data_IF_745266463420
#
_entry.id   IF_745266463420
#
_cell.length_a   1.000
_cell.length_b   1.000
_cell.length_c   1.000
_cell.angle_alpha   90.00
_cell.angle_beta   90.00
_cell.angle_gamma   90.00
#
_symmetry.space_group_name_H-M   'P 1'
#
loop_
_entity.id
_entity.type
_entity.pdbx_description
1 polymer ?
#
# COMPACT_ATOMS: atom_id res chain seq x y z
N UNK A 1 5.23 -1.29 30.82
CA UNK A 1 5.04 -2.45 31.77
C UNK A 1 4.11 -3.40 31.52
N UNK A 2 5.54 -4.66 31.55
CA UNK A 2 4.59 -6.15 30.87
C UNK A 2 4.43 -6.70 32.54
N UNK A 3 3.48 -7.50 32.47
CA UNK A 3 2.21 -8.04 33.75
C UNK A 3 2.23 -9.60 33.71
N UNK A 4 3.11 -9.91 33.09
CA UNK A 4 3.39 -11.79 33.21
C UNK A 4 4.69 -11.90 32.20
N UNK A 5 5.56 -12.40 32.48
CA UNK A 5 6.26 -13.68 31.50
C UNK A 5 5.50 -13.82 30.40
N UNK A 6 6.37 -13.64 28.95
CA UNK A 6 6.09 -13.79 28.08
C UNK A 6 7.25 -14.69 27.42
N UNK A 7 6.96 -16.03 26.88
CA UNK A 7 7.90 -16.90 26.24
C UNK A 7 8.79 -16.26 25.14
N UNK A 8 8.23 -14.93 24.19
CA UNK A 8 8.36 -14.55 23.08
C UNK A 8 7.40 -13.25 22.89
N UNK A 9 7.96 -12.31 22.19
CA UNK A 9 7.22 -10.95 22.12
C UNK A 9 7.75 -10.74 21.03
N UNK A 10 6.88 -10.05 20.11
CA UNK A 10 6.90 -9.29 19.01
C UNK A 10 7.09 -7.74 18.75
N UNK A 11 7.78 -7.12 18.53
CA UNK A 11 7.39 -5.35 18.42
C UNK A 11 7.16 -5.04 17.11
N UNK A 12 5.81 -4.41 17.34
CA UNK A 12 5.15 -4.12 15.74
C UNK A 12 5.56 -2.66 15.90
N UNK A 13 5.68 -2.30 14.57
CA UNK A 13 6.15 -0.37 13.97
C UNK A 13 5.39 -0.62 12.92
N UNK A 14 4.36 0.56 13.08
CA UNK A 14 3.74 0.68 11.73
C UNK A 14 4.36 1.33 11.01
N UNK A 15 5.27 2.61 11.35
CA UNK A 15 6.21 3.59 10.25
C UNK A 15 6.76 4.10 11.04
N UNK A 16 7.98 4.55 10.57
CA UNK A 16 8.93 5.27 11.11
C UNK A 16 9.84 6.12 10.34
N UNK A 17 10.55 6.99 10.25
CA UNK A 17 11.27 7.88 9.29
C UNK A 17 11.93 7.04 8.59
N UNK A 18 13.02 7.82 7.84
CA UNK A 18 13.51 6.80 6.46
C UNK A 18 14.41 6.02 7.05
N UNK A 19 14.66 5.65 8.03
CA UNK A 19 15.61 4.75 8.63
C UNK A 19 15.56 4.56 9.97
N UNK A 20 15.48 3.79 10.68
CA UNK A 20 15.42 3.74 12.51
C UNK A 20 15.98 2.11 12.73
N UNK A 21 16.58 2.33 14.07
CA UNK A 21 17.49 1.41 14.53
C UNK A 21 16.70 1.27 15.54
N UNK A 22 16.19 0.10 16.22
CA UNK A 22 15.54 -0.38 17.45
C UNK A 22 16.40 -1.11 18.81
N UNK A 23 16.48 -0.71 20.15
CA UNK A 23 17.02 -1.89 20.73
C UNK A 23 16.05 -2.04 22.36
N UNK A 24 15.83 -3.07 22.36
CA UNK A 24 15.06 -3.23 23.94
C UNK A 24 15.91 -4.11 25.02
N UNK A 25 16.01 -2.90 26.09
CA UNK A 25 16.71 -2.79 26.99
C UNK A 25 18.12 -2.92 26.96
N UNK A 26 18.78 -2.19 25.78
CA UNK A 26 19.85 -2.23 25.68
C UNK A 26 20.76 -3.13 24.23
N UNK A 27 19.53 -4.06 24.63
CA UNK A 27 19.72 -4.85 23.15
C UNK A 27 18.97 -4.69 21.46
N UNK A 28 19.87 -4.68 20.84
CA UNK A 28 19.57 -4.35 19.83
C UNK A 28 18.65 -5.63 19.16
N UNK A 29 17.69 -5.44 18.66
CA UNK A 29 16.36 -5.98 18.15
C UNK A 29 16.18 -6.16 16.72
N UNK A 30 16.46 -4.65 16.00
CA UNK A 30 16.46 -5.28 14.72
C UNK A 30 16.66 -3.43 14.27
N UNK A 31 16.89 -3.22 12.56
CA UNK A 31 16.12 -1.42 12.39
C UNK A 31 15.66 -1.98 10.91
N UNK A 32 15.29 -1.06 10.01
CA UNK A 32 14.48 -0.62 9.08
C UNK A 32 14.89 0.43 8.11
N UNK A 33 14.87 0.39 7.34
CA UNK A 33 15.38 1.38 5.99
C UNK A 33 13.86 1.63 4.93
N UNK A 34 13.10 0.95 5.45
CA UNK A 34 11.69 0.74 4.72
C UNK A 34 10.34 1.81 5.63
N UNK A 35 10.75 3.03 5.22
CA UNK A 35 9.86 4.04 5.67
C UNK A 35 8.23 3.57 5.73
N UNK A 36 7.34 3.90 6.07
CA UNK A 36 5.65 3.57 5.78
C UNK A 36 4.98 2.13 5.67
N UNK A 37 5.89 1.21 6.00
CA UNK A 37 6.06 -0.40 5.84
C UNK A 37 5.63 -0.71 7.24
N UNK A 38 4.86 -1.50 7.84
CA UNK A 38 4.44 -2.06 9.20
C UNK A 38 6.37 -3.17 9.54
N UNK A 39 6.44 -3.36 10.63
CA UNK A 39 7.53 -3.88 10.49
C UNK A 39 7.59 -4.46 12.20
N UNK A 40 7.97 -6.08 12.08
CA UNK A 40 7.64 -6.62 13.01
C UNK A 40 9.17 -7.54 13.64
N UNK A 41 9.28 -7.17 14.62
CA UNK A 41 11.01 -7.39 14.87
C UNK A 41 10.71 -8.45 16.50
N UNK A 42 11.33 -9.49 16.18
CA UNK A 42 11.46 -10.54 17.39
C UNK A 42 12.21 -9.75 19.18
N UNK A 43 11.96 -9.91 19.85
CA UNK A 43 12.25 -9.47 21.10
C UNK A 43 12.87 -10.74 21.73
N UNK A 44 12.62 -12.07 21.53
CA UNK A 44 12.88 -13.10 22.70
C UNK A 44 12.27 -13.18 23.73
N UNK A 45 12.42 -13.70 24.60
CA UNK A 45 11.61 -13.89 25.74
C UNK A 45 11.99 -12.88 26.84
N UNK A 46 10.31 -12.20 26.95
CA UNK A 46 10.45 -10.71 28.41
C UNK A 46 9.63 -11.43 29.49
N UNK A 47 10.57 -10.85 30.81
CA UNK A 47 9.91 -11.00 31.62
C UNK A 47 9.12 -9.72 32.29
N UNK A 48 8.26 -10.40 33.56
CA UNK A 48 7.37 -9.37 33.80
C UNK A 48 8.24 -8.19 34.60
N UNK A 49 7.62 -6.73 34.32
CA UNK A 49 7.96 -5.83 34.85
C UNK A 49 8.50 -3.92 33.43
N UNK A 50 9.36 -3.74 34.27
CA UNK A 50 9.55 -2.40 33.20
C UNK A 50 10.80 -2.88 31.88
N UNK A 51 10.39 -2.43 30.75
CA UNK A 51 11.30 -2.58 29.33
C UNK A 51 11.40 -1.32 28.97
N UNK A 52 12.74 -0.78 28.71
CA UNK A 52 12.94 0.23 28.06
C UNK A 52 13.60 0.00 26.11
N UNK A 53 12.06 0.22 25.66
CA UNK A 53 12.56 0.44 24.03
C UNK A 53 12.54 2.17 23.53
N UNK A 54 14.39 2.18 23.35
CA UNK A 54 14.97 2.80 22.29
C UNK A 54 15.32 3.17 20.92
N UNK A 55 14.62 3.88 20.41
CA UNK A 55 15.30 4.29 18.61
C UNK A 55 16.10 5.47 18.40
N UNK A 56 16.74 5.06 17.28
CA UNK A 56 17.76 5.69 16.65
C UNK A 56 16.48 6.06 15.69
N UNK A 57 16.18 7.27 15.38
CA UNK A 57 15.74 7.26 13.78
C UNK A 57 16.42 8.40 13.10
N UNK A 58 16.42 8.32 11.71
CA UNK A 58 17.12 9.35 10.89
C UNK A 58 16.58 9.26 9.77
N UNK A 59 15.82 10.51 9.16
CA UNK A 59 15.38 11.40 8.27
C UNK A 59 16.64 12.46 7.15
N UNK A 60 17.40 11.97 7.36
CA UNK A 60 18.83 12.17 6.46
C UNK A 60 19.07 11.59 5.60
N UNK A 61 18.19 12.74 3.89
CA UNK A 61 18.35 12.29 2.66
C UNK A 61 20.50 12.27 2.16
N UNK A 62 20.85 13.27 2.89
CA UNK A 62 22.32 13.46 1.79
C UNK A 62 23.47 12.78 2.18
N UNK A 63 23.15 12.27 3.47
CA UNK A 63 24.34 11.41 3.86
C UNK A 63 23.76 10.00 4.22
N UNK A 64 24.53 8.89 3.89
CA UNK A 64 24.70 7.25 4.23
C UNK A 64 25.25 7.60 5.78
N UNK A 65 24.10 7.91 7.03
CA UNK A 65 24.54 8.06 7.62
C UNK A 65 25.43 7.12 8.92
N UNK A 66 26.87 7.10 8.59
CA UNK A 66 27.54 6.44 10.15
C UNK A 66 26.76 6.82 11.19
N UNK A 67 26.63 7.94 11.53
CA UNK A 67 25.86 8.45 13.12
C UNK A 67 25.32 7.76 13.97
N UNK A 68 24.66 6.60 13.75
CA UNK A 68 24.54 5.61 14.51
C UNK A 68 25.36 4.41 14.30
N UNK A 69 25.99 4.26 13.81
CA UNK A 69 26.83 2.96 13.89
C UNK A 69 26.24 1.65 12.56
N UNK A 70 25.56 2.20 12.03
CA UNK A 70 24.84 1.45 11.54
C UNK A 70 25.36 1.28 9.90
N UNK A 71 26.55 1.71 9.04
CA UNK A 71 27.07 1.62 7.86
C UNK A 71 26.30 1.73 6.43
N UNK A 72 26.79 0.99 5.65
CA UNK A 72 26.05 0.37 4.76
C UNK A 72 24.46 -0.28 4.57
N UNK A 73 24.26 -0.90 5.80
CA UNK A 73 23.06 -2.00 6.09
C UNK A 73 21.89 -0.56 6.23
N UNK A 74 22.15 0.22 5.92
CA UNK A 74 20.84 1.41 6.36
C UNK A 74 21.38 2.10 4.98
N UNK A 75 21.54 2.03 3.95
CA UNK A 75 21.82 2.59 2.59
C UNK A 75 20.28 3.00 2.08
N UNK A 76 20.14 4.52 1.64
CA UNK A 76 19.19 5.07 1.09
C UNK A 76 19.14 5.66 -0.12
N UNK A 77 18.84 5.29 -1.23
CA UNK A 77 18.83 5.50 -2.58
C UNK A 77 18.31 6.70 -3.21
N UNK A 78 18.74 7.28 -3.50
CA UNK A 78 18.29 8.66 -4.04
C UNK A 78 17.96 8.96 -5.70
N UNK A 79 17.20 9.47 -6.13
CA UNK A 79 16.02 10.09 -5.30
C UNK A 79 15.36 9.14 -4.68
N UNK A 80 14.73 9.42 -3.58
CA UNK A 80 13.68 8.32 -2.72
C UNK A 80 12.36 8.81 -2.81
N UNK A 81 11.92 9.97 -2.68
CA UNK A 81 10.96 11.12 -3.43
C UNK A 81 10.97 12.42 -3.24
N UNK A 82 10.05 12.81 -4.00
CA UNK A 82 9.58 14.53 -3.96
C UNK A 82 9.34 15.23 -3.25
N UNK A 83 8.34 14.27 -1.77
CA UNK A 83 7.89 15.16 -0.80
C UNK A 83 8.36 15.24 0.57
N UNK A 84 7.80 15.25 1.40
CA UNK A 84 8.61 15.99 2.63
C UNK A 84 8.89 14.06 3.85
N UNK A 85 10.16 13.89 3.99
CA UNK A 85 10.59 12.87 4.60
C UNK A 85 11.12 13.35 6.53
N UNK A 86 10.19 12.90 7.05
CA UNK A 86 9.54 13.30 8.29
C UNK A 86 10.47 12.26 9.40
N UNK A 87 10.97 12.82 10.24
CA UNK A 87 11.47 12.42 11.12
C UNK A 87 10.98 11.32 12.70
N UNK A 88 11.13 10.23 13.08
CA UNK A 88 10.10 9.61 14.36
C UNK A 88 9.23 9.11 13.69
N UNK A 89 8.02 8.58 14.50
CA UNK A 89 7.20 7.85 14.61
C UNK A 89 6.20 8.52 13.72
N UNK A 90 5.37 7.59 12.67
CA UNK A 90 4.40 8.00 11.86
C UNK A 90 3.30 7.34 12.60
N UNK A 91 2.90 6.15 12.36
CA UNK A 91 2.04 5.17 13.33
C UNK A 91 2.24 4.08 14.22
N UNK A 92 1.63 3.95 14.68
CA UNK A 92 1.67 3.22 15.90
C UNK A 92 2.63 2.20 16.30
N UNK A 93 2.97 1.93 17.74
CA UNK A 93 3.90 1.24 18.37
C UNK A 93 3.31 0.24 19.02
N UNK A 94 3.59 -0.65 19.09
CA UNK A 94 3.23 -1.73 20.00
C UNK A 94 3.72 -3.21 20.15
N UNK A 95 4.01 -3.78 21.63
CA UNK A 95 4.28 -4.72 21.72
C UNK A 95 3.62 -6.01 21.94
N UNK A 96 3.63 -6.88 21.46
CA UNK A 96 2.63 -8.19 21.60
C UNK A 96 3.34 -9.58 22.62
N UNK A 97 3.07 -9.77 23.66
CA UNK A 97 3.54 -11.06 24.51
C UNK A 97 2.63 -11.75 23.51
N UNK A 98 3.10 -12.61 23.03
CA UNK A 98 3.02 -14.04 22.48
C UNK A 98 3.59 -15.45 22.92
N UNK A 99 3.13 -16.51 21.95
CA UNK A 99 3.36 -17.60 23.15
C UNK A 99 4.07 -18.53 21.80
N UNK A 100 5.08 -19.48 21.88
CA UNK A 100 6.04 -20.18 21.02
C UNK A 100 5.64 -20.57 19.68
N UNK A 101 3.85 -20.72 19.77
CA UNK A 101 3.36 -20.13 18.16
C UNK A 101 2.19 -19.60 17.51
N UNK A 102 2.27 -18.62 17.46
CA UNK A 102 0.62 -17.57 17.33
C UNK A 102 0.46 -17.54 16.15
N UNK A 103 -0.86 -16.97 15.91
CA UNK A 103 -1.36 -16.32 14.46
C UNK A 103 -0.84 -15.51 14.23
N UNK A 104 0.07 -15.33 12.89
CA UNK A 104 0.19 -14.00 12.74
C UNK A 104 -0.59 -13.62 11.75
N UNK A 105 -1.29 -13.79 10.89
CA UNK A 105 -2.78 -13.52 10.33
C UNK A 105 -3.25 -14.71 9.70
N UNK A 106 -4.72 -14.65 8.93
CA UNK A 106 -5.55 -15.53 8.26
C UNK A 106 -5.42 -14.57 6.72
N UNK A 107 -5.03 -14.71 5.93
CA UNK A 107 -5.34 -14.00 4.54
C UNK A 107 -6.70 -15.00 4.06
N UNK A 108 -7.82 -13.94 3.48
CA UNK A 108 -8.76 -14.11 3.16
C UNK A 108 -9.26 -14.12 1.76
N UNK A 109 -9.07 -14.95 0.70
CA UNK A 109 -9.49 -14.54 -0.84
C UNK A 109 -10.73 -14.97 -1.29
N UNK A 110 -11.41 -14.46 -1.75
CA UNK A 110 -12.85 -14.77 -2.63
C UNK A 110 -12.45 -15.59 -3.82
N UNK A 111 -13.29 -16.57 -3.57
CA UNK A 111 -13.13 -17.69 -4.94
C UNK A 111 -14.54 -17.69 -5.47
N UNK A 112 -15.97 -17.52 -4.90
CA UNK A 112 -16.84 -17.32 -6.27
C UNK A 112 -17.49 -16.27 -4.88
N UNK A 113 -17.84 -14.88 -5.70
CA UNK A 113 -18.89 -14.06 -5.70
C UNK A 113 -20.31 -14.71 -5.17
N UNK A 114 -20.53 -15.39 -6.20
CA UNK A 114 -22.49 -16.45 -6.06
C UNK A 114 -22.68 -17.61 -4.94
N UNK A 115 -21.57 -18.17 -4.71
CA UNK A 115 -21.86 -18.35 -3.23
C UNK A 115 -21.18 -18.17 -2.39
N UNK A 116 -20.52 -17.50 -1.92
CA UNK A 116 -19.68 -16.97 -0.56
C UNK A 116 -17.98 -17.05 -0.12
N UNK A 117 -17.54 -18.23 -1.62
CA UNK A 117 -16.85 -19.18 -1.20
C UNK A 117 -15.21 -18.63 -1.36
N UNK A 118 -14.72 -18.79 -0.37
CA UNK A 118 -13.41 -18.46 0.39
C UNK A 118 -12.50 -19.46 0.70
N UNK A 119 -11.05 -18.88 0.57
CA UNK A 119 -10.28 -19.50 0.85
C UNK A 119 -9.57 -18.86 1.50
N UNK A 120 -9.02 -19.53 3.14
CA UNK A 120 -8.87 -19.08 4.40
C UNK A 120 -6.80 -19.81 4.18
N UNK A 121 -5.89 -18.46 3.94
CA UNK A 121 -4.86 -19.14 4.34
C UNK A 121 -4.09 -18.65 5.42
N UNK A 122 -3.54 -19.66 6.12
CA UNK A 122 -3.16 -19.44 7.59
C UNK A 122 -1.70 -19.23 7.91
N UNK A 123 -1.01 -18.51 8.59
CA UNK A 123 0.04 -17.94 8.95
C UNK A 123 0.17 -18.10 10.40
N UNK A 124 1.64 -18.41 10.58
CA UNK A 124 2.47 -19.01 11.70
C UNK A 124 3.34 -18.28 12.37
N UNK A 125 3.48 -17.20 13.22
CA UNK A 125 4.92 -17.38 13.73
C UNK A 125 5.89 -17.82 14.90
N UNK A 126 6.90 -18.11 15.08
CA UNK A 126 7.56 -18.78 15.82
C UNK A 126 7.70 -20.25 15.25
N UNK A 127 7.07 -20.69 16.40
CA UNK A 127 7.11 -22.13 15.95
C UNK A 127 6.16 -22.74 14.95
N UNK A 128 6.49 -23.02 13.34
CA UNK A 128 5.43 -22.97 12.41
C UNK A 128 5.45 -24.27 11.90
N UNK A 129 6.21 -25.34 12.60
CA UNK A 129 6.52 -26.82 12.06
C UNK A 129 4.96 -27.97 12.33
N UNK A 130 4.73 -28.49 11.56
CA UNK A 130 3.52 -29.39 11.69
C UNK A 130 2.05 -28.97 11.79
N UNK A 131 1.16 -29.29 11.84
CA UNK A 131 -0.41 -28.77 12.04
C UNK A 131 -1.01 -28.08 13.25
N UNK A 132 -1.47 -27.32 12.92
CA UNK A 132 -1.82 -26.39 14.03
C UNK A 132 -3.63 -26.73 14.41
N UNK A 133 -4.29 -26.94 15.61
CA UNK A 133 -5.68 -26.85 15.83
C UNK A 133 -6.35 -25.77 15.65
N UNK A 134 -6.92 -25.49 15.06
CA UNK A 134 -7.66 -24.11 15.12
C UNK A 134 -9.39 -24.31 14.85
N UNK A 135 -9.81 -23.47 15.55
CA UNK A 135 -11.45 -23.05 15.55
C UNK A 135 -11.58 -21.94 14.77
N UNK A 136 -12.69 -21.92 13.95
CA UNK A 136 -13.02 -20.58 13.25
C UNK A 136 -14.27 -20.53 13.08
N UNK A 137 -14.82 -19.05 13.18
CA UNK A 137 -16.43 -18.52 12.79
C UNK A 137 -16.16 -17.33 12.17
N UNK A 138 -17.78 -17.65 11.30
CA UNK A 138 -17.37 -16.21 10.54
C UNK A 138 -18.76 -15.56 11.07
N UNK A 139 -18.59 -14.35 10.91
CA UNK A 139 -19.83 -12.89 11.68
C UNK A 139 -20.19 -13.24 13.01
N UNK A 140 -21.25 -13.45 13.24
CA UNK A 140 -22.38 -14.10 14.26
C UNK A 140 -22.80 -15.43 14.48
N UNK A 141 -21.79 -16.47 13.63
CA UNK A 141 -21.81 -18.08 13.69
C UNK A 141 -21.64 -18.18 15.41
N UNK A 142 -23.13 -18.95 16.20
CA UNK A 142 -22.72 -19.45 17.41
C UNK A 142 -21.51 -20.86 17.53
N UNK A 143 -21.94 -21.73 16.21
CA UNK A 143 -21.10 -22.58 16.54
C UNK A 143 -19.69 -22.29 15.94
N UNK A 144 -18.48 -23.04 16.45
CA UNK A 144 -17.05 -22.89 15.60
C UNK A 144 -17.14 -24.06 14.99
N UNK A 145 -16.49 -23.81 13.61
CA UNK A 145 -15.59 -24.71 12.60
C UNK A 145 -14.09 -25.14 13.59
N UNK A 146 -13.86 -26.61 13.14
CA UNK A 146 -12.72 -26.95 13.21
C UNK A 146 -11.60 -27.40 12.50
N UNK A 147 -10.87 -27.24 12.44
CA UNK A 147 -9.57 -27.75 11.33
C UNK A 147 -8.33 -27.43 11.76
N UNK A 148 -7.27 -28.47 11.17
CA UNK A 148 -5.99 -28.96 11.39
C UNK A 148 -5.31 -28.24 10.52
N UNK A 149 -4.46 -27.18 10.71
CA UNK A 149 -3.83 -26.67 9.14
C UNK A 149 -2.33 -26.55 9.84
N UNK A 150 -1.74 -26.70 8.77
CA UNK A 150 0.05 -26.31 8.32
C UNK A 150 0.20 -24.61 8.25
N UNK A 151 1.19 -24.35 8.83
CA UNK A 151 1.70 -22.69 8.15
C UNK A 151 1.45 -22.64 6.63
N UNK A 152 0.54 -21.78 5.81
CA UNK A 152 0.78 -21.82 4.51
C UNK A 152 -0.56 -22.37 4.36
N UNK A 153 -1.00 -23.59 4.85
CA UNK A 153 -2.02 -24.17 4.10
C UNK A 153 -3.23 -23.06 3.84
N UNK A 154 -3.89 -23.61 3.07
CA UNK A 154 -5.33 -23.08 2.56
C UNK A 154 -6.50 -23.92 2.37
N UNK A 155 -7.31 -23.36 3.06
CA UNK A 155 -8.88 -24.02 3.40
C UNK A 155 -9.80 -23.28 3.00
N UNK A 156 -10.40 -23.92 1.77
CA UNK A 156 -11.69 -23.54 1.37
C UNK A 156 -13.09 -23.76 1.93
N UNK A 157 -13.70 -22.79 1.92
CA UNK A 157 -14.75 -22.67 3.14
C UNK A 157 -16.16 -21.59 2.45
N UNK A 158 -17.22 -21.48 3.36
CA UNK A 158 -18.51 -21.19 2.04
C UNK A 158 -18.53 -19.97 3.56
N UNK A 159 -18.66 -18.67 3.46
CA UNK A 159 -19.45 -17.67 4.52
C UNK A 159 -20.64 -17.61 4.42
N UNK A 160 -21.23 -18.10 5.94
CA UNK A 160 -23.40 -17.80 5.73
C UNK A 160 -23.14 -16.36 5.37
N UNK A 161 -24.62 -16.26 4.54
CA UNK A 161 -25.16 -15.24 4.79
C UNK A 161 -24.22 -14.21 4.17
N UNK A 162 -23.64 -14.27 3.32
CA UNK A 162 -22.82 -13.47 2.91
C UNK A 162 -23.12 -12.82 2.19
N UNK A 163 -22.64 -10.98 2.04
CA UNK A 163 -23.08 -10.17 1.49
C UNK A 163 -21.55 -9.38 0.41
N UNK A 164 -21.77 -8.78 -0.82
CA UNK A 164 -20.52 -8.30 -1.43
C UNK A 164 -20.35 -7.13 -1.03
N UNK A 165 -18.78 -7.07 -1.01
CA UNK A 165 -18.31 -5.94 -0.64
C UNK A 165 -18.57 -4.76 -2.31
N UNK A 166 -18.77 -3.63 -2.13
CA UNK A 166 -19.33 -2.42 -3.49
C UNK A 166 -19.32 -1.11 -2.71
N UNK A 167 -18.95 0.14 -3.16
CA UNK A 167 -18.59 0.74 -3.18
C UNK A 167 -19.85 1.55 -2.37
N UNK A 168 -21.24 1.14 -2.99
CA UNK A 168 -22.83 1.62 -2.35
C UNK A 168 -22.92 0.81 -1.40
N UNK A 169 -22.47 -0.47 -1.41
CA UNK A 169 -22.88 -0.79 0.01
C UNK A 169 -21.43 -2.10 0.57
N UNK A 170 -21.20 -1.38 1.17
CA UNK A 170 -19.76 -2.05 1.88
C UNK A 170 -19.89 -2.71 2.91
N UNK A 171 -20.31 -3.63 2.88
CA UNK A 171 -20.35 -4.95 3.41
C UNK A 171 -19.62 -5.72 4.10
N UNK A 172 -18.72 -6.09 5.32
CA UNK A 172 -17.62 -6.45 5.75
C UNK A 172 -18.06 -7.69 6.36
N UNK A 173 -17.42 -8.85 6.47
CA UNK A 173 -17.75 -9.75 7.25
C UNK A 173 -16.06 -9.87 8.23
N UNK A 174 -16.28 -10.65 9.40
CA UNK A 174 -15.80 -11.15 10.60
C UNK A 174 -15.39 -12.14 10.55
N UNK A 175 -14.08 -12.91 10.61
CA UNK A 175 -13.48 -14.43 10.78
C UNK A 175 -12.75 -14.15 11.86
N UNK A 176 -13.10 -14.87 12.51
CA UNK A 176 -12.72 -14.90 13.94
C UNK A 176 -11.75 -16.46 13.95
N UNK A 177 -10.46 -16.51 14.68
CA UNK A 177 -9.74 -17.93 14.64
C UNK A 177 -9.14 -17.62 15.78
N UNK A 178 -9.53 -19.04 16.67
CA UNK A 178 -8.42 -19.41 17.55
C UNK A 178 -7.28 -20.38 17.61
N UNK A 179 -6.73 -20.21 18.47
CA UNK A 179 -5.70 -21.97 18.42
C UNK A 179 -5.70 -22.19 20.16
N UNK A 180 -5.13 -23.03 20.93
CA UNK A 180 -5.27 -23.23 22.34
C UNK A 180 -4.90 -21.94 22.93
N UNK A 181 -3.99 -21.24 22.58
CA UNK A 181 -3.44 -20.05 23.21
C UNK A 181 -3.41 -18.57 22.58
N UNK A 182 -4.56 -18.85 21.53
CA UNK A 182 -4.43 -17.35 20.74
C UNK A 182 -5.78 -17.29 19.68
N UNK A 183 -5.72 -15.75 19.46
CA UNK A 183 -7.03 -15.69 19.04
C UNK A 183 -6.81 -13.97 18.06
N UNK A 184 -7.11 -14.42 16.61
CA UNK A 184 -7.25 -13.56 15.71
C UNK A 184 -8.54 -12.97 15.32
N UNK A 185 -8.82 -11.55 15.00
CA UNK A 185 -10.12 -11.46 14.10
C UNK A 185 -9.76 -10.61 13.38
N UNK A 186 -10.43 -11.40 11.96
CA UNK A 186 -9.86 -10.38 10.67
C UNK A 186 -11.56 -10.16 10.07
N UNK A 187 -11.10 -8.71 9.61
CA UNK A 187 -11.98 -8.16 9.09
C UNK A 187 -11.92 -7.98 7.23
N UNK A 188 -12.98 -8.48 6.11
CA UNK A 188 -12.68 -8.78 5.14
C UNK A 188 -13.90 -8.17 4.29
N UNK A 189 -13.94 -8.28 2.79
CA UNK A 189 -14.94 -8.10 2.03
C UNK A 189 -15.18 -9.21 1.07
N UNK A 190 -16.16 -9.29 0.74
CA UNK A 190 -16.23 -10.45 -0.06
C UNK A 190 -16.36 -9.74 -2.09
N UNK A 191 -15.53 -10.29 -2.63
CA UNK A 191 -15.58 -9.06 -3.86
C UNK A 191 -14.29 -9.96 -4.84
N UNK A 192 -14.64 -9.17 -6.23
CA UNK A 192 -13.74 -9.89 -7.26
C UNK A 192 -13.18 -8.92 -7.84
N UNK A 193 -12.62 -8.60 -8.57
CA UNK A 193 -11.62 -7.44 -9.75
C UNK A 193 -10.87 -8.12 -10.77
N UNK A 194 -11.29 -7.61 -11.67
CA UNK A 194 -10.75 -8.31 -13.11
C UNK A 194 -10.55 -6.71 -14.11
N UNK A 195 -10.29 -7.27 -15.44
CA UNK A 195 -9.94 -6.60 -16.36
C UNK A 195 -11.28 -7.30 -17.05
N UNK A 196 -11.82 -6.22 -18.10
CA UNK A 196 -12.42 -6.82 -19.62
C UNK A 196 -12.57 -5.73 -20.69
N UNK A 197 -11.37 -5.99 -21.16
CA UNK A 197 -11.05 -5.09 -22.24
C UNK A 197 -10.31 -3.93 -21.87
N UNK A 198 -11.29 -2.81 -22.17
CA UNK A 198 -10.71 -1.39 -21.80
C UNK A 198 -11.45 -1.54 -20.37
N UNK A 199 -12.45 -1.68 -19.52
CA UNK A 199 -12.79 -1.83 -18.56
C UNK A 199 -12.22 -2.10 -17.27
N UNK A 200 -11.94 -1.14 -16.28
CA UNK A 200 -11.71 -2.40 -15.00
C UNK A 200 -13.28 -2.81 -14.29
N UNK A 201 -13.00 -4.30 -13.82
CA UNK A 201 -14.43 -4.87 -13.42
C UNK A 201 -14.42 -5.17 -11.93
N UNK A 202 -15.50 -4.63 -11.15
CA UNK A 202 -15.67 -4.55 -9.64
C UNK A 202 -16.95 -5.70 -9.91
N UNK A 203 -16.60 -7.10 -9.11
CA UNK A 203 -17.81 -8.26 -9.31
C UNK A 203 -18.12 -8.33 -10.27
N UNK A 204 -17.51 -8.49 -11.94
CA UNK A 204 -17.97 -9.01 -13.08
C UNK A 204 -18.83 -7.54 -13.59
N UNK A 205 -19.25 -6.11 -12.74
CA UNK A 205 -19.64 -5.17 -13.16
C UNK A 205 -18.45 -4.16 -13.60
N UNK A 206 -18.23 -3.16 -14.67
CA UNK A 206 -17.95 -1.85 -15.41
C UNK A 206 -17.75 -1.42 -14.21
N UNK A 207 -16.64 -0.57 -13.51
CA UNK A 207 -16.21 0.73 -12.85
C UNK A 207 -15.39 1.55 -13.21
N UNK A 208 -15.81 3.06 -13.08
CA UNK A 208 -15.01 4.08 -13.56
C UNK A 208 -14.96 4.62 -12.60
N UNK A 209 -13.57 4.77 -12.28
CA UNK A 209 -12.85 5.44 -11.19
C UNK A 209 -12.30 6.65 -11.09
N UNK A 210 -12.74 7.56 -10.09
CA UNK A 210 -12.72 8.97 -9.94
C UNK A 210 -12.31 9.19 -8.46
N UNK A 211 -10.91 10.12 -8.48
CA UNK A 211 -10.75 10.40 -7.46
C UNK A 211 -9.72 11.38 -7.33
N UNK A 212 -8.83 11.48 -6.24
CA UNK A 212 -7.49 12.18 -5.88
C UNK A 212 -6.47 11.32 -5.73
N UNK A 213 -5.17 11.43 -5.64
CA UNK A 213 -4.22 11.25 -5.38
C UNK A 213 -4.26 11.55 -3.71
N UNK A 214 -3.35 11.05 -2.49
CA UNK A 214 -3.29 11.42 -1.40
C UNK A 214 -1.99 10.99 -0.83
N UNK A 215 -1.02 12.11 -0.33
CA UNK A 215 -0.21 11.55 0.89
C UNK A 215 -0.64 11.90 1.98
N UNK A 216 -0.23 10.73 2.64
CA UNK A 216 -0.39 10.97 4.67
C UNK A 216 0.63 11.92 4.97
N UNK A 217 0.20 13.37 4.77
CA UNK A 217 0.47 14.20 5.17
C UNK A 217 -0.11 15.49 5.65
N UNK A 218 -0.03 16.35 6.91
CA UNK A 218 -0.73 17.06 7.24
C UNK A 218 0.69 18.66 7.82
N UNK A 219 0.14 20.38 7.61
CA UNK A 219 1.33 21.07 8.10
C UNK A 219 1.24 21.01 9.77
N UNK A 220 0.21 20.57 10.43
CA UNK A 220 0.41 20.61 11.53
C UNK A 220 1.05 19.03 12.60
N UNK A 221 0.52 18.02 11.65
CA UNK A 221 0.79 16.85 11.91
C UNK A 221 1.87 15.60 11.57
N UNK A 222 2.72 16.31 10.29
CA UNK A 222 3.41 15.68 9.37
C UNK A 222 2.93 14.46 8.88
N UNK A 223 3.39 13.54 8.95
CA UNK A 223 2.88 12.06 8.79
C UNK A 223 2.64 11.61 9.34
N UNK A 224 2.08 11.59 10.59
CA UNK A 224 1.57 11.20 11.53
C UNK A 224 -0.18 11.54 12.19
N UNK A 225 -0.94 11.40 10.87
CA UNK A 225 -1.99 12.14 10.85
C UNK A 225 -3.02 11.57 11.50
N UNK A 226 -3.56 11.86 12.61
CA UNK A 226 -4.96 11.42 13.31
C UNK A 226 -6.15 10.70 12.54
N UNK A 227 -6.90 9.88 12.90
CA UNK A 227 -7.91 9.19 12.48
C UNK A 227 -9.24 10.02 12.14
N UNK A 228 -9.07 11.32 12.79
CA UNK A 228 -10.09 12.35 12.71
C UNK A 228 -10.24 12.87 11.38
N UNK A 229 -8.95 13.25 10.80
CA UNK A 229 -8.24 14.01 9.50
C UNK A 229 -8.31 13.26 8.31
N UNK A 230 -8.17 11.69 8.51
CA UNK A 230 -8.30 10.58 7.70
C UNK A 230 -9.82 10.47 7.58
N UNK A 231 -10.78 10.50 8.40
CA UNK A 231 -12.12 10.71 8.36
C UNK A 231 -12.73 11.92 7.43
N UNK A 232 -12.09 12.90 7.76
CA UNK A 232 -12.25 14.21 6.67
C UNK A 232 -11.89 14.30 5.45
N UNK A 233 -10.66 13.90 5.02
CA UNK A 233 -9.97 13.43 3.82
C UNK A 233 -11.02 12.41 3.16
N UNK A 234 -11.88 11.12 3.37
CA UNK A 234 -12.65 10.56 2.94
C UNK A 234 -13.89 11.39 2.70
N UNK A 235 -14.51 12.21 3.41
CA UNK A 235 -15.61 12.92 3.71
C UNK A 235 -15.40 13.95 2.39
N UNK A 236 -14.18 14.76 2.28
CA UNK A 236 -14.03 15.30 1.35
C UNK A 236 -13.96 14.96 -0.11
N UNK A 237 -13.35 13.47 -0.32
CA UNK A 237 -13.91 12.93 -1.52
C UNK A 237 -15.15 12.26 -1.78
N UNK A 238 -15.93 11.72 -0.43
CA UNK A 238 -17.09 11.89 -1.06
C UNK A 238 -18.26 12.91 -1.25
N UNK A 239 -17.95 13.89 -0.83
CA UNK A 239 -18.63 15.04 -1.32
C UNK A 239 -18.26 15.25 -2.73
N UNK A 240 -16.98 15.57 -3.42
CA UNK A 240 -16.50 15.61 -3.96
C UNK A 240 -17.16 14.67 -5.35
N UNK A 241 -18.07 13.77 -4.88
CA UNK A 241 -18.50 12.47 -5.81
C UNK A 241 -17.42 11.31 -6.14
N UNK A 242 -16.27 11.54 -5.49
CA UNK A 242 -15.29 10.39 -5.50
C UNK A 242 -15.48 9.00 -4.83
N UNK A 243 -15.22 8.06 -5.94
CA UNK A 243 -15.60 6.53 -5.71
C UNK A 243 -13.82 5.81 -5.30
N UNK A 244 -12.98 7.14 -5.28
CA UNK A 244 -11.32 6.50 -5.72
C UNK A 244 -10.49 7.24 -4.97
N UNK A 245 -9.40 6.66 -4.21
CA UNK A 245 -8.23 7.60 -3.86
C UNK A 245 -7.07 6.68 -4.18
N UNK A 246 -5.60 7.03 -4.73
CA UNK A 246 -4.76 6.79 -5.24
C UNK A 246 -3.89 7.31 -3.43
N UNK A 247 -3.42 6.10 -3.00
CA UNK A 247 -2.38 6.21 -1.69
C UNK A 247 -0.75 6.66 -2.60
N UNK A 248 -0.48 7.43 -2.50
CA UNK A 248 1.05 7.98 -3.20
C UNK A 248 1.61 8.71 -2.06
N UNK A 249 3.32 7.98 -2.28
CA UNK A 249 3.71 7.00 -2.88
C UNK A 249 4.24 6.13 -2.34
N UNK A 250 3.33 5.24 -1.41
CA UNK A 250 4.21 4.49 -0.28
C UNK A 250 2.77 3.97 0.46
N UNK A 251 3.23 2.84 0.79
CA UNK A 251 2.14 1.89 1.55
C UNK A 251 1.13 2.84 2.53
N UNK A 252 -0.50 2.85 2.16
CA UNK A 252 -0.97 3.57 3.45
C UNK A 252 -1.13 2.66 4.89
N UNK A 253 -1.64 4.06 5.76
CA UNK A 253 -1.82 3.19 7.35
C UNK A 253 -3.16 2.28 6.76
N UNK A 254 -2.69 1.62 7.98
CA UNK A 254 -3.79 0.06 8.21
C UNK A 254 -5.61 0.55 8.24
N UNK A 255 -5.58 1.88 9.32
CA UNK A 255 -6.41 2.75 9.83
C UNK A 255 -7.28 3.60 8.99
N UNK A 256 -6.19 3.91 8.08
CA UNK A 256 -6.96 4.71 6.58
C UNK A 256 -7.82 3.28 5.65
N UNK A 257 -6.91 2.55 5.39
CA UNK A 257 -7.61 1.24 4.94
C UNK A 257 -8.70 0.93 5.27
N UNK A 258 -8.43 0.48 6.70
CA UNK A 258 -9.87 -0.14 7.79
C UNK A 258 -11.16 1.35 7.10
N UNK A 259 -10.95 2.68 6.93
CA UNK A 259 -11.86 3.69 7.45
C UNK A 259 -12.19 3.76 5.35
N UNK A 260 -11.42 3.36 4.28
CA UNK A 260 -11.76 3.16 3.12
C UNK A 260 -12.75 1.90 3.17
N UNK A 261 -12.31 0.62 4.11
CA UNK A 261 -12.94 -0.39 3.57
C UNK A 261 -14.96 0.60 4.25
N UNK A 262 -14.99 0.65 4.96
CA UNK A 262 -16.50 0.99 5.35
C UNK A 262 -17.00 2.32 4.72
N UNK A 263 -15.96 3.14 4.58
CA UNK A 263 -16.60 3.94 3.44
C UNK A 263 -17.11 3.71 2.08
N UNK A 264 -16.55 2.41 1.45
CA UNK A 264 -16.42 1.93 0.24
C UNK A 264 -15.76 3.10 -0.72
N UNK A 265 -14.59 3.32 -0.53
CA UNK A 265 -13.98 4.03 -1.42
C UNK A 265 -12.81 3.19 -1.75
N UNK A 266 -12.52 2.69 -3.02
CA UNK A 266 -11.60 2.30 -3.88
C UNK A 266 -9.84 2.62 -3.58
N UNK A 267 -9.12 1.70 -3.36
CA UNK A 267 -7.98 2.50 -3.21
C UNK A 267 -6.85 1.80 -4.18
N UNK A 268 -6.01 2.40 -4.35
CA UNK A 268 -4.94 2.20 -5.32
C UNK A 268 -3.71 2.18 -4.03
N UNK A 269 -3.11 0.81 -3.27
CA UNK A 269 -2.28 1.29 -2.54
C UNK A 269 -0.42 1.01 -3.48
N UNK A 270 0.34 1.29 -2.85
CA UNK A 270 1.62 1.43 -3.63
C UNK A 270 2.92 1.18 -2.69
N UNK A 271 4.02 0.78 -3.12
CA UNK A 271 4.80 0.78 -2.62
C UNK A 271 6.44 1.90 -2.99
N UNK A 272 6.64 2.41 -1.69
CA UNK A 272 7.40 3.19 -2.02
C UNK A 272 8.66 3.14 -3.21
N UNK A 273 8.51 4.80 -3.22
CA UNK A 273 9.69 4.75 -4.79
C UNK A 273 8.99 5.83 -5.41
N UNK A 274 9.66 7.22 -5.62
CA UNK A 274 9.38 7.82 -6.82
C UNK A 274 10.89 8.22 -7.94
N UNK A 275 10.73 8.35 -9.09
CA UNK A 275 12.18 8.82 -9.77
C UNK A 275 13.37 7.54 -9.95
N UNK A 276 12.90 6.61 -9.56
CA UNK A 276 14.11 5.59 -9.55
C UNK A 276 14.60 5.92 -10.97
N UNK A 277 16.68 5.95 -10.38
CA UNK A 277 17.14 5.86 -12.16
C UNK A 277 17.39 4.81 -12.44
N UNK A 278 17.11 4.34 -13.80
CA UNK A 278 17.74 3.07 -14.49
C UNK A 278 19.03 2.57 -13.03
N UNK A 279 20.46 2.96 -12.82
CA UNK A 279 21.02 2.71 -12.39
C UNK A 279 20.61 2.25 -10.71
N UNK A 280 19.72 2.89 -10.20
CA UNK A 280 19.10 2.20 -9.38
C UNK A 280 18.24 1.30 -9.16
N UNK A 281 17.21 0.97 -10.60
CA UNK A 281 16.92 -0.17 -10.68
C UNK A 281 17.68 -1.14 -11.01
N UNK A 282 18.99 -1.32 -11.17
CA UNK A 282 19.99 -2.18 -11.52
C UNK A 282 20.81 -2.65 -10.08
N UNK A 283 20.30 -2.41 -9.08
CA UNK A 283 21.30 -2.48 -7.85
C UNK A 283 20.29 -3.59 -7.16
N UNK A 284 20.81 -4.61 -6.90
CA UNK A 284 20.64 -5.87 -6.33
C UNK A 284 19.98 -5.51 -4.96
N UNK A 285 20.81 -4.36 -4.25
CA UNK A 285 19.97 -4.33 -2.86
C UNK A 285 18.64 -3.62 -3.02
N UNK A 286 18.99 -2.46 -3.74
CA UNK A 286 17.61 -1.80 -4.26
C UNK A 286 16.05 -2.39 -4.29
N UNK A 287 16.71 -3.45 -5.69
CA UNK A 287 15.62 -4.13 -5.85
C UNK A 287 15.07 -5.50 -4.97
N UNK A 288 16.30 -5.93 -3.81
CA UNK A 288 15.37 -6.50 -2.63
C UNK A 288 14.91 -5.78 -1.86
N UNK A 289 15.18 -4.51 -1.51
CA UNK A 289 14.28 -3.50 -0.78
C UNK A 289 12.82 -3.37 -1.44
N UNK A 290 12.82 -3.34 -2.40
CA UNK A 290 11.49 -2.75 -3.05
C UNK A 290 10.71 -3.94 -3.49
N UNK A 291 11.24 -5.19 -3.85
CA UNK A 291 10.37 -6.47 -3.45
C UNK A 291 10.19 -6.92 -2.57
N UNK A 292 10.83 -6.65 -1.35
CA UNK A 292 10.43 -6.98 0.26
C UNK A 292 9.29 -6.35 0.93
N UNK A 293 9.45 -4.73 0.47
CA UNK A 293 8.53 -3.58 0.79
C UNK A 293 7.10 -4.11 0.08
N UNK A 294 7.58 -4.03 -1.07
CA UNK A 294 5.96 -4.63 -2.12
C UNK A 294 4.97 -5.80 -1.13
N UNK A 295 6.05 -7.10 -0.95
CA UNK A 295 5.49 -8.27 -0.72
C UNK A 295 4.90 -7.74 0.66
N UNK A 296 5.66 -7.07 1.72
CA UNK A 296 5.04 -6.33 3.35
C UNK A 296 3.46 -5.69 2.94
N UNK A 297 3.57 -4.68 1.57
CA UNK A 297 2.60 -4.10 1.53
C UNK A 297 1.55 -5.01 1.50
N UNK A 298 1.46 -5.84 0.23
CA UNK A 298 0.46 -6.70 0.07
C UNK A 298 0.46 -7.71 1.23
N UNK A 299 0.69 -8.56 1.84
CA UNK A 299 0.85 -8.90 2.83
C UNK A 299 -0.05 -8.35 4.19
N UNK A 300 0.16 -6.87 4.48
CA UNK A 300 -0.83 -6.64 5.39
C UNK A 300 -1.70 -6.16 4.66
N UNK A 301 -1.81 -5.55 3.59
CA UNK A 301 -3.33 -5.01 2.95
C UNK A 301 -4.45 -5.86 2.33
N UNK A 302 -3.92 -7.04 2.21
CA UNK A 302 -4.35 -7.92 1.55
C UNK A 302 -5.98 -8.54 1.74
N UNK A 303 -6.35 -8.27 3.39
CA UNK A 303 -7.79 -8.54 3.78
C UNK A 303 -9.06 -7.35 3.29
N UNK A 304 -8.32 -5.97 3.00
CA UNK A 304 -9.02 -4.84 2.72
C UNK A 304 -9.56 -5.00 1.62
N UNK A 305 -10.92 -5.05 1.37
CA UNK A 305 -11.30 -5.26 0.13
C UNK A 305 -11.48 -3.93 -0.77
N UNK A 306 -11.40 -2.47 0.00
CA UNK A 306 -10.53 -1.12 -0.57
C UNK A 306 -10.03 -0.95 -1.43
N UNK A 307 -9.06 -2.11 -1.41
CA UNK A 307 -7.71 -1.78 -2.11
C UNK A 307 -7.83 -3.11 -3.27
N UNK A 308 -8.05 -2.55 -4.64
CA UNK A 308 -8.08 -3.01 -6.04
C UNK A 308 -6.69 -3.37 -6.73
N UNK A 309 -5.90 -2.29 -6.61
CA UNK A 309 -5.14 -2.21 -7.41
C UNK A 309 -3.67 -2.00 -6.35
N UNK A 310 -2.57 -2.64 -6.54
CA UNK A 310 -1.45 -2.88 -6.45
C UNK A 310 -0.34 -2.21 -7.05
N UNK A 311 0.64 -1.48 -6.76
CA UNK A 311 1.54 -0.67 -7.75
C UNK A 311 2.73 -0.48 -6.98
N UNK A 312 3.61 0.46 -7.23
CA UNK A 312 5.38 0.67 -7.12
C UNK A 312 5.88 1.45 -7.93
N UNK A 313 7.19 2.17 -7.42
CA UNK A 313 8.02 2.92 -8.31
C UNK A 313 7.18 3.79 -8.67
N UNK A 314 6.48 5.32 -8.67
CA UNK A 314 6.20 5.96 -9.33
C UNK A 314 7.12 6.94 -10.18
N UNK A 315 6.62 6.87 -11.15
CA UNK A 315 7.72 7.43 -12.42
C UNK A 315 9.02 7.31 -12.67
N UNK A 316 9.67 5.63 -12.39
CA UNK A 316 10.79 5.60 -12.93
C UNK A 316 11.31 5.69 -14.03
N UNK A 317 12.37 5.43 -13.95
CA UNK A 317 12.96 5.03 -16.03
C UNK A 317 12.27 3.93 -16.48
N UNK A 318 11.05 3.80 -16.77
CA UNK A 318 10.37 2.35 -16.77
C UNK A 318 10.73 2.21 -18.68
N UNK A 319 11.13 3.05 -19.22
CA UNK A 319 11.74 2.96 -21.07
C UNK A 319 12.89 2.43 -20.69
N UNK A 320 13.34 1.53 -19.72
CA UNK A 320 14.98 1.15 -19.70
C UNK A 320 14.70 -0.02 -19.33
N UNK A 321 15.82 -1.01 -19.59
CA UNK A 321 16.04 -2.40 -19.51
C UNK A 321 15.78 -2.50 -17.83
N UNK A 322 16.45 -2.02 -17.55
CA UNK A 322 16.48 -1.57 -15.58
C UNK A 322 15.26 -1.75 -14.83
N UNK A 323 14.32 -1.03 -15.51
CA UNK A 323 12.97 -0.37 -15.51
C UNK A 323 12.19 -1.47 -16.10
N UNK A 324 12.44 -2.50 -16.90
CA UNK A 324 11.54 -3.40 -17.34
C UNK A 324 11.95 -4.46 -16.54
N UNK A 325 12.77 -4.69 -16.16
CA UNK A 325 13.52 -6.46 -14.97
C UNK A 325 13.17 -6.18 -13.58
N UNK A 326 12.98 -4.88 -13.27
CA UNK A 326 11.96 -4.64 -11.93
C UNK A 326 10.97 -4.84 -12.00
N UNK A 327 10.46 -4.20 -13.02
CA UNK A 327 8.44 -4.19 -13.49
C UNK A 327 8.65 -5.91 -13.36
N UNK A 328 9.20 -7.04 -14.13
CA UNK A 328 9.02 -8.12 -13.86
C UNK A 328 8.91 -8.56 -12.96
N UNK A 329 10.26 -7.97 -12.14
CA UNK A 329 10.38 -9.01 -10.29
C UNK A 329 9.34 -8.04 -9.39
N UNK A 330 8.89 -7.03 -9.60
CA UNK A 330 7.42 -6.76 -8.63
C UNK A 330 5.75 -7.34 -8.78
N UNK A 331 5.85 -7.32 -10.68
CA UNK A 331 4.81 -7.88 -10.64
C UNK A 331 4.54 -10.12 -10.41
N UNK A 332 5.74 -10.72 -10.24
CA UNK A 332 5.80 -11.85 -9.88
C UNK A 332 5.88 -11.60 -8.40
N UNK A 333 6.16 -10.69 -7.55
CA UNK A 333 6.53 -10.71 -6.25
C UNK A 333 5.02 -10.20 -5.75
N UNK A 334 4.23 -9.60 -6.30
CA UNK A 334 2.64 -9.26 -6.00
C UNK A 334 1.92 -11.02 -6.36
N UNK A 335 2.15 -10.97 -7.50
CA UNK A 335 0.76 -12.33 -7.84
C UNK A 335 1.48 -13.30 -7.46
N UNK A 336 2.45 -13.57 -6.53
CA UNK A 336 2.78 -14.88 -5.62
C UNK A 336 2.40 -14.45 -4.23
N UNK A 337 1.98 -13.88 -3.63
CA UNK A 337 1.19 -12.86 -1.92
C UNK A 337 -0.68 -13.34 -3.18
N UNK A 338 -0.61 -12.01 -3.90
CA UNK A 338 -1.85 -11.99 -4.49
C UNK A 338 -2.61 -12.09 -5.71
N UNK A 339 -2.98 -12.71 -6.22
CA UNK A 339 -3.24 -13.47 -7.45
C UNK A 339 -4.53 -12.02 -8.39
N UNK A 340 -5.41 -11.92 -7.24
CA UNK A 340 -6.76 -11.79 -7.79
C UNK A 340 -6.54 -10.08 -7.75
N UNK A 341 -5.84 -8.92 -7.28
CA UNK A 341 -5.59 -8.01 -8.02
C UNK A 341 -5.01 -7.44 -9.16
N UNK A 342 -5.47 -6.11 -9.07
CA UNK A 342 -4.84 -5.76 -10.75
C UNK A 342 -3.31 -5.10 -9.95
N UNK A 343 -2.62 -4.93 -11.18
CA UNK A 343 -1.05 -4.60 -11.00
C UNK A 343 -0.56 -3.14 -12.23
N UNK A 344 -0.28 -2.49 -11.58
CA UNK A 344 0.22 -1.27 -12.25
C UNK A 344 1.30 -0.46 -11.55
N UNK A 345 1.64 0.98 -12.53
CA UNK A 345 2.47 2.35 -11.67
C UNK A 345 2.48 2.86 -12.64
N UNK A 346 2.73 4.28 -11.71
CA UNK A 346 2.16 5.56 -12.26
C UNK A 346 3.69 5.70 -13.44
N UNK A 347 3.32 5.97 -14.71
CA UNK A 347 4.04 5.93 -15.45
C UNK A 347 4.60 7.72 -15.88
N UNK A 348 5.29 8.02 -15.90
CA UNK A 348 5.87 9.58 -16.73
C UNK A 348 6.19 9.32 -18.26
N UNK A 349 6.98 8.42 -19.03
CA UNK A 349 7.54 8.12 -19.71
C UNK A 349 6.29 7.61 -21.20
N UNK A 350 5.79 8.25 -21.36
CA UNK A 350 4.02 8.37 -22.18
C UNK A 350 4.63 8.48 -23.88
N UNK A 351 5.71 8.40 -24.28
CA UNK A 351 5.96 8.04 -25.36
C UNK A 351 6.82 7.53 -25.80
N UNK A 352 7.77 6.60 -24.63
CA UNK A 352 8.78 5.33 -24.61
C UNK A 352 9.01 4.42 -23.44
N UNK A 353 7.25 4.59 -23.13
CA UNK A 353 7.91 3.35 -21.89
C UNK A 353 7.61 2.17 -22.31
N UNK A 354 8.21 0.84 -22.02
CA UNK A 354 8.46 -0.56 -22.01
C UNK A 354 7.95 -1.62 -21.22
N UNK A 355 7.37 -0.94 -19.93
CA UNK A 355 7.48 -1.93 -18.59
C UNK A 355 5.85 -1.83 -18.45
N UNK A 356 5.42 -0.94 -19.01
CA UNK A 356 3.46 -1.15 -19.12
C UNK A 356 2.70 -2.32 -19.56
N UNK A 357 3.38 -2.94 -20.53
CA UNK A 357 3.45 -4.27 -21.06
C UNK A 357 2.63 -5.27 -20.07
N UNK A 358 3.76 -5.50 -19.11
CA UNK A 358 3.70 -6.12 -17.66
C UNK A 358 2.92 -6.15 -17.12
N UNK A 359 1.91 -4.54 -16.95
CA UNK A 359 0.49 -4.33 -16.07
C UNK A 359 -0.38 -4.98 -16.95
N UNK A 360 -1.37 -4.84 -15.67
CA UNK A 360 -2.83 -5.69 -15.76
C UNK A 360 -3.67 -3.87 -16.58
N UNK A 361 -3.01 -2.90 -15.92
CA UNK A 361 -3.41 -1.58 -16.28
C UNK A 361 -2.62 -0.83 -16.75
N UNK A 362 -2.63 0.19 -17.90
CA UNK A 362 -1.54 1.41 -18.02
C UNK A 362 -2.03 2.59 -17.50
N UNK A 363 -0.88 3.02 -16.44
CA UNK A 363 -1.34 4.20 -15.93
C UNK A 363 -0.19 5.35 -16.02
N UNK A 364 -0.95 6.32 -16.18
CA UNK A 364 0.37 7.68 -16.78
C UNK A 364 0.30 9.02 -15.89
N UNK A 365 0.77 9.27 -16.13
CA UNK A 365 1.28 10.93 -15.21
C UNK A 365 1.34 11.62 -16.30
N UNK A 366 0.50 13.47 -16.31
CA UNK A 366 0.65 13.91 -17.15
C UNK A 366 0.11 15.55 -16.21
N UNK A 367 0.81 16.31 -16.56
CA UNK A 367 0.89 17.57 -16.35
C UNK A 367 0.33 18.77 -17.32
N UNK A 368 0.02 18.57 -18.38
CA UNK A 368 -0.14 19.90 -19.61
C UNK A 368 -0.74 20.89 -19.02
N UNK A 369 -0.58 22.35 -19.20
CA UNK A 369 -0.69 23.45 -18.56
C UNK A 369 -0.17 24.05 -17.43
N UNK A 370 0.47 22.98 -16.67
CA UNK A 370 1.20 22.96 -15.28
C UNK A 370 2.40 22.91 -15.22
N UNK A 371 3.05 21.83 -15.56
CA UNK A 371 4.47 21.43 -15.87
C UNK A 371 4.92 21.02 -17.07
N UNK A 372 5.14 21.32 -17.60
CA UNK A 372 5.32 21.24 -19.64
C UNK A 372 6.78 20.70 -19.99
N UNK A 373 6.31 19.82 -20.97
CA UNK A 373 7.02 19.32 -21.95
C UNK A 373 8.18 20.82 -22.38
N UNK A 374 7.51 21.61 -22.12
CA UNK A 374 8.23 22.83 -22.64
C UNK A 374 9.13 23.67 -21.67
N UNK A 375 10.34 23.81 -21.98
CA UNK A 375 11.30 24.57 -21.50
C UNK A 375 11.30 26.13 -20.68
N UNK A 376 9.90 26.68 -21.19
CA UNK A 376 9.74 27.65 -21.26
C UNK A 376 8.13 28.22 -20.53
N UNK A 377 7.29 27.50 -19.91
CA UNK A 377 6.07 27.87 -19.68
C UNK A 377 5.16 27.04 -19.42
N UNK A 378 4.04 27.35 -18.89
CA UNK A 378 2.52 26.63 -18.76
C UNK A 378 2.21 26.31 -20.47
N UNK A 379 1.84 25.05 -20.69
CA UNK A 379 0.85 25.15 -22.00
C UNK A 379 -0.70 25.76 -22.05
N UNK A 380 -0.93 25.98 -22.86
CA UNK A 380 -2.48 26.64 -22.88
C UNK A 380 -2.81 25.42 -22.84
N UNK A 381 -4.42 25.91 -22.48
CA UNK A 381 -5.36 24.45 -21.58
C UNK A 381 -5.92 23.91 -22.88
N UNK A 382 -5.54 24.89 -24.46
CA UNK A 382 -5.78 24.09 -25.50
C UNK A 382 -4.70 23.37 -26.27
N UNK A 383 -3.81 23.00 -25.47
CA UNK A 383 -2.82 22.42 -25.77
C UNK A 383 -3.16 20.88 -25.07
N UNK A 384 -4.13 20.52 -23.98
CA UNK A 384 -4.42 19.78 -22.73
C UNK A 384 -4.70 18.44 -23.72
N UNK A 385 -5.94 18.63 -24.59
CA UNK A 385 -6.59 17.36 -24.89
C UNK A 385 -5.23 16.52 -26.29
N UNK A 386 -4.96 17.79 -27.17
CA UNK A 386 -3.95 17.11 -28.21
C UNK A 386 -3.12 16.49 -27.72
N UNK A 387 -2.24 16.81 -26.42
CA UNK A 387 -1.06 15.74 -25.86
C UNK A 387 -1.76 14.25 -25.02
N UNK A 388 -2.84 14.87 -24.25
CA UNK A 388 -3.49 13.71 -23.96
C UNK A 388 -4.16 12.47 -25.22
N UNK A 389 -4.05 12.66 -26.04
CA UNK A 389 -4.81 11.78 -27.20
C UNK A 389 -3.46 11.30 -28.06
N UNK A 390 -2.54 11.83 -28.24
CA UNK A 390 -1.05 11.36 -28.50
C UNK A 390 -0.43 10.53 -27.39
N UNK A 391 -1.06 10.50 -25.93
CA UNK A 391 -0.47 9.34 -24.83
C UNK A 391 -0.89 8.25 -25.01
N UNK A 392 -2.23 8.53 -25.49
CA UNK A 392 -3.47 7.10 -25.33
C UNK A 392 -3.02 6.85 -26.34
N UNK A 393 -2.73 6.96 -28.27
CA UNK A 393 -2.41 6.46 -29.08
C UNK A 393 -1.05 5.80 -28.95
N UNK A 394 0.00 6.27 -28.38
CA UNK A 394 1.02 5.82 -28.11
C UNK A 394 0.98 4.28 -27.31
N UNK A 395 0.10 4.40 -25.94
CA UNK A 395 0.07 3.60 -24.91
C UNK A 395 -0.97 2.58 -26.40
N UNK A 396 -2.40 3.01 -26.92
CA UNK A 396 -2.34 1.61 -28.01
C UNK A 396 -1.79 0.96 -28.43
N UNK A 397 -1.12 1.55 -29.56
CA UNK A 397 0.22 1.14 -30.27
C UNK A 397 1.02 0.40 -30.16
N UNK A 398 1.32 0.65 -28.99
CA UNK A 398 2.88 0.05 -28.64
C UNK A 398 2.84 -0.94 -27.65
N UNK A 399 2.06 -0.76 -26.20
CA UNK A 399 1.75 -1.10 -25.15
C UNK A 399 0.30 -2.30 -25.09
N UNK A 400 -0.89 -1.65 -25.20
CA UNK A 400 -2.07 -2.38 -25.07
C UNK A 400 -3.29 -2.00 -25.80
N UNK A 401 -3.95 -2.00 -27.37
CA UNK A 401 -5.40 -1.90 -27.79
C UNK A 401 -6.20 -1.88 -26.57
N UNK A 402 -6.37 -2.96 -25.91
CA UNK A 402 -7.36 -3.48 -25.39
C UNK A 402 -7.40 -3.25 -23.58
N UNK A 403 -6.22 -3.17 -22.78
CA UNK A 403 -5.89 -2.80 -21.20
C UNK A 403 -6.80 -2.09 -21.26
N UNK A 404 -7.43 -1.56 -19.96
CA UNK A 404 -7.96 -0.26 -18.95
C UNK A 404 -6.66 0.83 -18.66
N UNK A 405 -7.50 2.01 -18.89
CA UNK A 405 -6.07 3.36 -18.94
C UNK A 405 -6.52 4.30 -17.89
N UNK A 406 -5.67 4.42 -17.12
CA UNK A 406 -6.27 5.68 -15.66
C UNK A 406 -4.88 6.55 -16.11
N UNK A 407 -5.59 7.75 -15.91
CA UNK A 407 -4.25 9.21 -15.66
C UNK A 407 -4.46 9.12 -14.53
N UNK A 408 -3.19 8.44 -14.23
CA UNK A 408 -2.80 8.15 -12.43
C UNK A 408 -2.78 9.83 -12.02
N UNK A 409 -1.96 10.54 -12.94
CA UNK A 409 -1.75 12.53 -12.19
C UNK A 409 -2.14 12.87 -13.11
N UNK A 410 -2.58 14.23 -12.30
CA UNK A 410 -3.04 15.03 -13.78
C UNK A 410 -4.03 16.59 -12.57
N UNK A 411 -2.98 17.58 -13.66
CA UNK A 411 -3.88 18.91 -12.99
C UNK A 411 -2.88 19.77 -12.34
N UNK A 412 -3.33 20.44 -11.55
CA UNK A 412 -2.05 21.66 -11.29
C UNK A 412 -2.24 22.15 -9.51
N UNK A 413 -1.10 22.74 -9.42
CA UNK A 413 -0.99 22.95 -7.68
C UNK A 413 -1.85 24.52 -7.47
N UNK A 414 -2.64 24.56 -6.51
CA UNK A 414 -2.94 25.89 -5.78
C UNK A 414 -2.22 26.02 -4.33
N UNK A 415 -1.81 26.94 -4.10
CA UNK A 415 -1.59 27.54 -2.31
C UNK A 415 -3.12 27.86 -1.82
N UNK A 416 -3.46 27.25 -0.79
CA UNK A 416 -4.63 26.80 -0.66
C UNK A 416 -4.45 28.92 0.28
N UNK A 417 -5.75 29.49 -0.23
CA UNK A 417 -5.86 30.76 0.44
C UNK A 417 -5.39 32.02 -0.35
N UNK A 418 -4.60 31.24 -1.36
CA UNK A 418 -4.11 32.69 -2.35
C UNK A 418 -5.05 32.74 -3.81
N UNK A 419 -5.21 34.01 -3.79
CA UNK A 419 -6.30 34.54 -4.43
C UNK A 419 -5.86 35.26 -5.84
N UNK A 420 -5.75 35.07 -6.83
CA UNK A 420 -5.82 36.49 -7.72
C UNK A 420 -6.75 36.24 -8.98
N UNK A 421 -7.05 37.56 -9.09
CA UNK A 421 -8.09 38.25 -10.32
C UNK A 421 -8.18 37.81 -12.02
N UNK A 422 -6.59 37.84 -11.98
CA UNK A 422 -5.94 36.97 -13.38
C UNK A 422 -5.55 35.51 -13.34
N UNK A 423 -5.99 34.94 -12.84
CA UNK A 423 -5.92 33.41 -11.96
C UNK A 423 -4.47 33.22 -12.36
N UNK A 424 -3.22 33.84 -12.25
CA UNK A 424 -1.65 33.22 -11.92
C UNK A 424 -1.47 31.81 -11.29
N UNK A 425 -0.35 31.77 -11.52
CA UNK A 425 0.09 30.52 -11.57
C UNK A 425 -0.24 30.26 -9.71
N UNK A 426 0.01 29.04 -9.29
CA UNK A 426 -0.05 28.69 -8.03
C UNK A 426 -1.97 29.46 -7.00
N UNK A 427 -2.34 29.79 -8.10
CA UNK A 427 -3.67 30.38 -7.01
C UNK A 427 -4.68 29.46 -7.24
N UNK A 428 -5.65 29.43 -6.43
CA UNK A 428 -6.59 28.48 -6.27
C UNK A 428 -7.59 28.76 -7.61
N UNK A 429 -7.93 30.23 -8.41
CA UNK A 429 -8.60 30.67 -9.75
C UNK A 429 -7.89 29.29 -10.74
N UNK A 430 -6.27 29.43 -11.02
CA UNK A 430 -5.77 28.99 -12.07
C UNK A 430 -5.75 27.44 -11.92
N UNK A 431 -5.54 26.95 -10.60
CA UNK A 431 -5.86 25.69 -10.38
C UNK A 431 -7.54 25.05 -10.58
N UNK A 432 -8.32 25.64 -10.79
CA UNK A 432 -9.92 25.95 -11.09
C UNK A 432 -9.96 25.37 -12.49
N UNK A 433 -9.40 26.65 -13.38
CA UNK A 433 -9.34 26.40 -15.17
C UNK A 433 -8.92 25.47 -15.25
#
# INVERSE_FOLDING_TARGET
MLRKDSPRGILKIGATGLRARFTLDGKEIGFTNMPYTDMEFETGALKAGRHVLAAAVDNNFDKLSSTFGMGDRMKIFLPYYDFYGFGGFYRGVSLHQVFESTIDRVQVRTLCIKTGKVALRFLFSGKTEGKHAVRFRFNTEEAFRTAEVAHGETLECTVPEFRLWTPEAPNLHTLEVHTENDCVVERFGIRTVSTGGKQILLNGKPVYLKGFNRHESHPEFGAATPDALMLEDLQNLRDLNCNFVRGCHYAQDQRFLDLCDEFGMLVWDESLGWGNSAEQMADPEFQEIVERETRLMVRDSINHPCVIIWAYLNENNSQTEPGFRMGERVVKAVKEEDPTRLVTFACNHTLDDITSKLMDIISYNIYPGWIGSHPVGVEPPDEIPPFQEKTIEYFRKNVSADKPMIVSEMGCCGIYGQHDIAATQWTEEFQAE
#
